data_IF_448601159550
#
_entry.id   IF_448601159550
#
_cell.length_a   1.000
_cell.length_b   1.000
_cell.length_c   1.000
_cell.angle_alpha   90.00
_cell.angle_beta   90.00
_cell.angle_gamma   90.00
#
_symmetry.space_group_name_H-M   'P 1'
#
loop_
_entity.id
_entity.type
_entity.pdbx_description
1 polymer ?
#
# COMPACT_ATOMS: atom_id res chain seq x y z
N UNK A 1 -11.00 15.98 -17.19
CA UNK A 1 -9.76 16.41 -16.10
C UNK A 1 -9.92 16.17 -14.58
N UNK A 2 -11.22 16.21 -13.95
CA UNK A 2 -11.85 16.70 -12.93
C UNK A 2 -11.27 15.15 -11.78
N UNK A 3 -12.09 13.77 -12.56
CA UNK A 3 -12.01 12.78 -11.86
C UNK A 3 -10.38 12.10 -11.27
N UNK A 4 -10.06 11.90 -12.65
CA UNK A 4 -8.10 11.41 -12.25
C UNK A 4 -7.66 12.18 -11.29
N UNK A 5 -7.61 13.89 -10.99
CA UNK A 5 -6.61 14.68 -10.30
C UNK A 5 -7.77 14.31 -9.05
N UNK A 6 -8.82 13.85 -9.02
CA UNK A 6 -9.26 13.83 -7.51
C UNK A 6 -8.91 12.50 -6.60
N UNK A 7 -8.58 11.42 -7.99
CA UNK A 7 -8.35 9.89 -7.25
C UNK A 7 -6.72 10.06 -7.16
N UNK A 8 -5.97 10.64 -7.91
CA UNK A 8 -4.77 10.76 -7.06
C UNK A 8 -4.28 11.39 -6.08
N UNK A 9 -5.40 13.14 -5.98
CA UNK A 9 -5.13 13.42 -4.78
C UNK A 9 -5.45 12.64 -3.43
N UNK A 10 -6.88 11.41 -3.82
CA UNK A 10 -7.28 11.10 -2.37
C UNK A 10 -5.71 9.33 -2.35
N UNK A 11 -5.68 9.20 -3.08
CA UNK A 11 -4.34 7.91 -2.93
C UNK A 11 -3.06 8.70 -2.71
N UNK A 12 -2.68 10.16 -2.89
CA UNK A 12 -1.84 10.00 -2.25
C UNK A 12 -1.90 10.79 -0.55
N UNK A 13 -3.15 11.26 -0.24
CA UNK A 13 -3.80 11.73 0.93
C UNK A 13 -3.80 10.43 1.73
N UNK A 14 -4.33 9.33 1.65
CA UNK A 14 -4.52 8.21 2.20
C UNK A 14 -3.11 8.16 2.63
N UNK A 15 -1.87 7.75 1.54
CA UNK A 15 -0.57 7.56 1.56
C UNK A 15 -0.18 7.98 2.90
N UNK A 16 0.38 9.22 2.67
CA UNK A 16 0.96 9.98 3.63
C UNK A 16 0.49 11.82 3.91
N UNK A 17 -0.62 11.76 3.70
CA UNK A 17 -1.49 13.32 3.72
C UNK A 17 -2.25 13.19 4.51
N UNK A 18 -3.07 14.14 4.65
CA UNK A 18 -4.79 14.67 5.20
C UNK A 18 -5.73 13.77 4.84
N UNK A 19 -6.26 12.81 5.79
CA UNK A 19 -7.48 11.84 5.17
C UNK A 19 -8.59 12.54 6.49
N UNK A 20 -9.64 12.02 6.37
CA UNK A 20 -10.81 12.21 6.85
C UNK A 20 -10.97 11.48 7.91
N UNK A 21 -10.50 10.54 7.79
CA UNK A 21 -10.44 8.74 9.22
C UNK A 21 -9.33 8.80 9.75
N UNK A 22 -8.66 10.14 9.61
CA UNK A 22 -7.51 10.14 10.99
C UNK A 22 -6.16 10.05 10.12
N UNK A 23 -5.28 9.65 10.72
CA UNK A 23 -3.61 9.52 10.49
C UNK A 23 -3.69 8.65 9.47
N UNK A 24 -2.67 9.42 8.29
CA UNK A 24 -2.55 8.60 6.84
C UNK A 24 -2.06 7.41 7.75
N UNK A 25 -1.75 6.43 6.22
CA UNK A 25 -0.76 4.71 6.32
C UNK A 25 0.67 5.55 6.99
N UNK A 26 1.23 6.13 6.61
CA UNK A 26 2.57 6.54 6.32
C UNK A 26 2.63 6.94 8.36
N UNK A 27 1.95 7.96 9.29
CA UNK A 27 1.35 7.86 10.32
C UNK A 27 1.38 6.97 11.13
N UNK A 28 0.74 5.93 10.90
CA UNK A 28 0.02 4.93 11.60
C UNK A 28 0.84 3.81 11.28
N UNK A 29 2.19 3.58 10.59
CA UNK A 29 3.55 2.83 11.02
C UNK A 29 4.48 3.81 11.28
N UNK A 30 5.19 4.89 11.24
CA UNK A 30 5.87 5.63 11.18
C UNK A 30 7.15 4.96 12.52
N UNK A 31 6.06 4.22 13.47
CA UNK A 31 6.93 4.21 14.91
C UNK A 31 6.95 2.81 14.72
N UNK A 32 6.70 1.82 13.95
CA UNK A 32 6.60 0.41 13.98
C UNK A 32 7.69 -0.04 12.93
N UNK A 33 8.58 -0.91 13.77
CA UNK A 33 9.99 -1.25 13.36
C UNK A 33 9.96 -2.42 12.26
N UNK A 34 10.70 -2.61 11.51
CA UNK A 34 11.01 -3.91 10.82
C UNK A 34 10.52 -5.57 11.41
N UNK A 35 11.17 -5.84 12.20
CA UNK A 35 11.31 -6.58 12.83
C UNK A 35 9.92 -6.89 13.39
N UNK A 36 8.88 -5.52 13.99
CA UNK A 36 7.60 -6.00 14.39
C UNK A 36 6.80 -6.22 12.92
N UNK A 37 6.81 -5.34 12.64
CA UNK A 37 6.08 -4.96 10.85
C UNK A 37 6.00 -7.13 10.50
N UNK A 38 7.07 -7.39 10.31
CA UNK A 38 7.34 -8.57 9.50
C UNK A 38 6.56 -9.96 10.89
N UNK A 39 6.64 -9.29 12.11
CA UNK A 39 6.02 -10.57 13.34
C UNK A 39 4.44 -10.72 12.80
N UNK A 40 4.40 -12.54 12.24
CA UNK A 40 3.05 -12.33 12.22
C UNK A 40 2.42 -12.63 13.54
N UNK A 41 1.45 -12.35 13.76
CA UNK A 41 0.61 -11.75 15.12
C UNK A 41 -0.52 -12.86 15.82
N UNK A 42 -0.32 -13.67 14.68
CA UNK A 42 -0.90 -15.24 14.30
C UNK A 42 -0.90 -16.11 13.06
N UNK A 43 -0.68 -17.02 13.46
CA UNK A 43 -0.57 -18.07 12.19
C UNK A 43 -1.89 -17.85 11.02
N UNK A 44 -1.20 -18.27 9.92
CA UNK A 44 -2.47 -17.65 8.85
C UNK A 44 -2.81 -16.47 8.82
N UNK A 45 -2.20 -15.31 9.00
CA UNK A 45 -2.78 -14.02 8.81
C UNK A 45 -1.83 -13.07 8.02
N UNK A 46 -1.95 -11.97 7.53
CA UNK A 46 -0.68 -11.13 6.93
C UNK A 46 -0.19 -10.22 8.30
N UNK A 47 0.84 -10.03 8.04
CA UNK A 47 1.80 -9.06 8.59
C UNK A 47 1.46 -8.03 8.45
N UNK A 48 1.92 -6.65 9.17
CA UNK A 48 1.64 -5.49 9.11
C UNK A 48 2.70 -5.13 7.91
N UNK A 49 3.62 -5.61 7.69
CA UNK A 49 4.79 -5.80 6.41
C UNK A 49 4.06 -5.92 4.94
N UNK A 50 3.49 -7.55 4.70
CA UNK A 50 2.31 -7.88 4.06
C UNK A 50 1.51 -6.84 3.36
N UNK A 51 1.00 -6.51 4.39
CA UNK A 51 -0.51 -5.59 4.19
C UNK A 51 -0.08 -4.27 3.65
N UNK A 52 1.14 -4.07 4.05
CA UNK A 52 1.57 -2.72 3.46
C UNK A 52 2.10 -2.25 1.80
N UNK A 53 2.65 -3.61 1.76
CA UNK A 53 3.02 -3.84 0.27
C UNK A 53 1.91 -4.44 -0.69
N UNK A 54 0.52 -5.11 -0.06
CA UNK A 54 -0.48 -5.23 -1.08
C UNK A 54 -1.30 -3.63 -1.15
N UNK A 55 -1.32 -2.91 0.28
CA UNK A 55 -2.28 -1.84 0.08
C UNK A 55 -0.98 -0.50 -1.07
N UNK A 56 0.59 -1.11 -1.39
CA UNK A 56 0.80 -0.16 -2.46
C UNK A 56 1.04 -0.34 -3.67
N UNK A 57 1.07 -2.12 -4.07
CA UNK A 57 0.57 -2.90 -4.96
C UNK A 57 -0.75 -2.31 -5.78
N UNK A 58 -1.62 -2.21 -5.06
CA UNK A 58 -3.42 -1.40 -5.68
C UNK A 58 -3.04 -0.49 -5.44
N UNK A 59 -2.18 0.80 -5.13
CA UNK A 59 -2.13 1.97 -5.28
C UNK A 59 -1.35 2.40 -6.98
N UNK A 60 -0.34 1.44 -7.05
CA UNK A 60 0.66 1.29 -8.08
C UNK A 60 -0.10 0.92 -9.23
N UNK A 61 -0.97 -0.37 -9.08
CA UNK A 61 -2.19 -0.59 -10.37
C UNK A 61 -2.98 0.14 -10.79
N UNK A 62 -4.05 1.01 -9.54
CA UNK A 62 -4.74 1.78 -9.79
C UNK A 62 -4.39 2.96 -10.46
N UNK A 63 -3.07 3.70 -10.70
CA UNK A 63 -1.92 4.33 -11.00
C UNK A 63 -1.91 4.40 -12.59
N UNK A 64 -1.57 3.09 -12.71
CA UNK A 64 -1.49 2.57 -14.07
C UNK A 64 -2.70 2.21 -15.00
N UNK A 65 -3.77 1.85 -14.25
CA UNK A 65 -5.12 1.92 -14.98
C UNK A 65 -5.57 3.30 -15.53
N UNK A 66 -5.39 4.34 -14.36
CA UNK A 66 -5.79 5.83 -14.81
C UNK A 66 -4.45 6.15 -15.98
N UNK A 67 -3.34 5.63 -16.11
CA UNK A 67 -2.59 5.89 -16.92
C UNK A 67 -3.15 5.33 -18.54
N UNK A 68 -3.37 4.24 -18.49
CA UNK A 68 -4.03 3.42 -19.67
C UNK A 68 -3.44 2.38 -19.87
N UNK A 69 -2.50 1.89 -19.06
CA UNK A 69 -1.65 1.16 -19.27
C UNK A 69 -1.64 -0.26 -18.57
N UNK A 70 -2.85 -0.44 -18.20
CA UNK A 70 -3.41 -1.53 -17.46
C UNK A 70 -4.81 -1.78 -17.32
N UNK A 71 -5.03 -3.28 -18.32
CA UNK A 71 -6.62 -3.26 -18.34
C UNK A 71 -7.02 -4.38 -17.66
N UNK A 72 -6.29 -5.36 -17.16
CA UNK A 72 -7.03 -6.55 -16.23
C UNK A 72 -6.30 -6.41 -14.66
N UNK A 73 -6.90 -6.95 -14.13
CA UNK A 73 -6.47 -7.13 -12.45
C UNK A 73 -5.16 -7.70 -12.36
N UNK A 74 -4.88 -7.30 -11.22
CA UNK A 74 -3.71 -7.90 -11.13
C UNK A 74 -3.81 -9.38 -11.05
N UNK A 75 -2.39 -10.54 -11.37
CA UNK A 75 -2.76 -11.93 -10.64
C UNK A 75 -2.23 -11.71 -9.02
N UNK A 76 -2.67 -13.28 -8.48
CA UNK A 76 -2.33 -13.52 -6.74
C UNK A 76 -0.99 -12.66 -6.88
N UNK A 77 0.37 -12.86 -7.28
CA UNK A 77 1.39 -12.73 -6.83
C UNK A 77 2.15 -11.14 -6.94
N UNK A 78 1.12 -10.29 -8.00
CA UNK A 78 0.86 -8.76 -7.74
C UNK A 78 -0.07 -8.40 -6.49
N UNK A 79 -0.66 -9.08 -6.40
CA UNK A 79 -1.95 -8.67 -5.09
C UNK A 79 -1.42 -8.68 -3.79
N UNK A 80 -0.79 -10.05 -3.98
CA UNK A 80 0.22 -10.35 -2.47
C UNK A 80 2.00 -10.49 -2.86
N UNK A 81 2.79 -9.16 -2.89
CA UNK A 81 3.77 -9.50 -3.38
C UNK A 81 4.95 -9.70 -2.60
N UNK A 82 6.00 -10.38 -2.96
CA UNK A 82 6.77 -11.21 -2.08
C UNK A 82 7.67 -9.87 -1.69
N UNK A 83 7.82 -10.01 -0.25
CA UNK A 83 8.37 -8.74 0.91
C UNK A 83 9.87 -9.22 1.00
N UNK A 84 10.31 -9.47 0.12
CA UNK A 84 12.07 -9.73 0.11
C UNK A 84 13.00 -8.67 0.34
N UNK A 85 12.74 -7.66 0.96
CA UNK A 85 13.43 -6.68 1.71
C UNK A 85 13.84 -6.99 2.68
N UNK A 86 14.91 -6.95 3.30
CA UNK A 86 15.72 -7.39 4.83
C UNK A 86 16.34 -5.54 4.69
N UNK A 87 16.72 -4.89 4.40
CA UNK A 87 17.45 -3.77 4.69
C UNK A 87 17.00 -3.40 5.52
N UNK A 88 17.99 -3.09 6.30
CA UNK A 88 17.62 -1.70 7.53
C UNK A 88 17.18 -0.14 7.10
N UNK A 89 17.44 0.11 6.29
CA UNK A 89 18.15 1.19 5.80
C UNK A 89 17.14 2.71 5.37
#
# INVERSE_FOLDING_TARGET
>A
MSDRTTIQGIIKSVAEGVTWYGPSVSDIVKDITHETARAGSVANVHSIWEIAAHMVAWQEYTVRVMDGRDSTFLDDAHDWPDVKDKSDD
#
